data_IF_048131987718
#
_entry.id   IF_048131987718
#
_cell.length_a   1.000
_cell.length_b   1.000
_cell.length_c   1.000
_cell.angle_alpha   90.00
_cell.angle_beta   90.00
_cell.angle_gamma   90.00
#
_symmetry.space_group_name_H-M   'P 1'
#
loop_
_entity.id
_entity.type
_entity.pdbx_description
1 polymer ?
#
# COMPACT_ATOMS: atom_id res chain seq x y z
N UNK A 1 -13.68 42.28 -38.30
CA UNK A 1 -15.16 41.90 -38.60
C UNK A 1 -15.45 41.05 -37.12
N UNK A 2 -16.16 42.36 -36.26
CA UNK A 2 -16.62 41.43 -34.55
C UNK A 2 -17.17 40.46 -34.92
N UNK A 3 -17.84 39.53 -34.56
CA UNK A 3 -19.08 38.58 -34.28
C UNK A 3 -18.68 38.13 -32.66
N UNK A 4 -19.57 38.69 -31.39
CA UNK A 4 -19.36 38.21 -30.59
C UNK A 4 -20.99 37.27 -30.76
N UNK A 5 -20.70 36.02 -29.66
CA UNK A 5 -21.77 35.29 -29.05
C UNK A 5 -21.73 35.21 -27.31
N UNK A 6 -22.83 35.52 -26.91
CA UNK A 6 -22.57 35.11 -25.66
C UNK A 6 -23.13 33.96 -25.07
N UNK A 7 -22.39 33.37 -24.01
CA UNK A 7 -22.57 32.08 -23.08
C UNK A 7 -23.66 32.54 -22.14
N UNK A 8 -24.82 31.77 -21.84
CA UNK A 8 -25.64 31.78 -20.92
C UNK A 8 -25.66 30.89 -19.71
N UNK A 9 -25.29 31.32 -18.46
CA UNK A 9 -25.29 30.66 -17.01
C UNK A 9 -26.39 30.75 -16.21
N UNK A 10 -27.45 29.50 -16.56
CA UNK A 10 -28.47 29.16 -15.60
C UNK A 10 -28.26 28.11 -15.36
N UNK A 11 -28.26 28.00 -13.70
CA UNK A 11 -28.74 27.82 -12.72
C UNK A 11 -28.75 26.19 -13.12
N UNK A 12 -28.16 25.32 -11.71
CA UNK A 12 -28.68 24.12 -11.28
C UNK A 12 -27.97 24.16 -9.28
N UNK A 13 -28.91 24.03 -8.86
CA UNK A 13 -29.72 23.90 -7.58
C UNK A 13 -28.95 22.45 -6.43
N UNK A 14 -27.48 22.97 -5.79
CA UNK A 14 -27.55 22.05 -4.23
C UNK A 14 -28.54 21.80 -3.73
N UNK A 15 -28.62 20.86 -2.75
CA UNK A 15 -29.61 20.83 -1.59
C UNK A 15 -28.97 21.01 -0.45
N UNK A 16 -29.34 21.99 -0.17
CA UNK A 16 -29.24 22.34 1.49
C UNK A 16 -29.35 21.16 3.00
N UNK A 17 -28.56 20.93 3.38
CA UNK A 17 -28.81 19.51 4.84
C UNK A 17 -28.42 21.20 5.77
N UNK A 18 -29.35 21.20 6.47
CA UNK A 18 -29.74 22.50 7.48
C UNK A 18 -28.65 21.81 9.07
N UNK A 19 -28.12 22.87 9.29
CA UNK A 19 -27.66 22.60 10.63
C UNK A 19 -28.83 23.14 11.83
N UNK A 20 -28.80 22.48 12.66
CA UNK A 20 -29.24 22.58 14.13
C UNK A 20 -28.52 22.35 15.39
N UNK A 21 -28.34 23.44 15.93
CA UNK A 21 -27.30 23.10 17.39
C UNK A 21 -28.49 23.22 18.37
N UNK A 22 -28.11 22.14 19.02
CA UNK A 22 -28.22 22.28 21.02
C UNK A 22 -28.01 21.03 21.59
N UNK A 23 -26.62 20.69 22.34
CA UNK A 23 -26.94 20.21 23.54
C UNK A 23 -25.75 20.38 24.28
N UNK A 24 -25.73 21.64 24.96
CA UNK A 24 -24.90 21.96 26.38
C UNK A 24 -25.27 20.76 27.71
N UNK A 25 -24.11 20.08 28.02
CA UNK A 25 -24.05 20.11 29.46
C UNK A 25 -22.67 19.72 29.78
N UNK A 26 -22.17 20.40 30.75
CA UNK A 26 -20.80 19.50 31.73
C UNK A 26 -22.02 18.96 32.97
N UNK A 27 -21.13 18.50 33.80
CA UNK A 27 -20.39 18.73 34.91
C UNK A 27 -18.90 17.71 35.16
N UNK A 28 -18.23 18.72 35.58
CA UNK A 28 -17.07 18.11 36.19
C UNK A 28 -17.09 17.01 37.31
N UNK A 29 -15.92 16.00 37.66
CA UNK A 29 -15.65 15.67 38.29
C UNK A 29 -14.18 15.00 38.39
N UNK A 30 -13.36 15.36 39.23
CA UNK A 30 -12.08 15.54 40.27
C UNK A 30 -11.54 13.99 40.32
N UNK A 31 -10.23 14.56 40.10
CA UNK A 31 -9.01 13.26 40.32
C UNK A 31 -9.17 12.21 41.41
N UNK A 32 -8.73 10.85 40.74
CA UNK A 32 -8.08 10.06 42.18
C UNK A 32 -6.97 9.52 41.59
N UNK A 33 -5.80 9.39 41.68
CA UNK A 33 -4.63 8.34 41.25
C UNK A 33 -4.95 7.60 42.23
N UNK A 34 -4.49 6.25 41.21
CA UNK A 34 -4.11 4.89 42.30
C UNK A 34 -3.30 4.27 40.84
N UNK A 35 -2.24 3.90 41.78
CA UNK A 35 -1.29 3.01 41.31
C UNK A 35 -1.70 1.77 41.87
N UNK A 36 -1.21 0.42 41.01
CA UNK A 36 -0.80 -0.58 41.76
C UNK A 36 -0.84 -1.95 40.52
N UNK A 37 0.16 -2.30 40.64
CA UNK A 37 0.61 -3.58 39.87
C UNK A 37 0.29 -4.36 38.71
N UNK A 38 1.45 -4.56 37.97
CA UNK A 38 1.76 -5.21 37.20
C UNK A 38 1.98 -6.28 37.51
N UNK A 39 1.84 -7.98 36.91
CA UNK A 39 2.40 -9.15 37.43
C UNK A 39 3.56 -9.35 36.60
N UNK A 40 4.77 -9.39 37.53
CA UNK A 40 5.65 -9.89 36.43
C UNK A 40 5.80 -11.66 36.19
N UNK A 41 5.51 -12.44 34.72
CA UNK A 41 5.84 -13.51 34.71
C UNK A 41 7.09 -13.74 33.83
N UNK A 42 7.99 -13.16 34.22
CA UNK A 42 9.49 -14.03 33.79
C UNK A 42 10.47 -13.91 34.73
N UNK A 43 10.25 -15.04 35.62
CA UNK A 43 11.79 -15.49 36.69
C UNK A 43 10.82 -16.83 37.59
N UNK A 44 11.10 -17.86 37.15
CA UNK A 44 11.26 -18.89 38.02
C UNK A 44 11.17 -20.33 36.82
N UNK A 45 12.54 -20.75 36.72
CA UNK A 45 13.00 -22.18 36.05
C UNK A 45 14.08 -22.15 36.16
N UNK A 46 15.01 -22.42 37.23
CA UNK A 46 16.51 -22.55 37.20
C UNK A 46 16.49 -23.78 38.34
N UNK A 47 16.85 -24.75 38.40
CA UNK A 47 17.30 -25.53 39.29
C UNK A 47 16.23 -26.95 39.69
N UNK A 48 16.79 -27.88 39.22
CA UNK A 48 17.23 -29.42 39.75
C UNK A 48 18.26 -29.78 38.95
N UNK A 49 19.25 -30.32 39.42
CA UNK A 49 19.83 -31.07 38.46
C UNK A 49 20.17 -32.09 39.52
N UNK A 50 20.52 -33.68 38.76
CA UNK A 50 21.97 -34.44 39.23
C UNK A 50 20.84 -35.31 40.40
N UNK A 51 20.62 -36.81 39.32
CA UNK A 51 21.92 -37.97 40.11
C UNK A 51 20.88 -39.28 39.53
N UNK A 52 21.87 -39.98 38.70
CA UNK A 52 22.94 -40.86 38.85
C UNK A 52 21.81 -42.24 39.14
N UNK A 53 21.76 -43.68 38.77
CA UNK A 53 23.07 -44.10 37.90
C UNK A 53 22.33 -45.69 37.39
N UNK A 54 23.08 -46.43 36.49
CA UNK A 54 22.75 -47.69 36.03
C UNK A 54 22.35 -48.59 36.48
N UNK A 55 21.46 -49.67 36.17
CA UNK A 55 21.34 -50.60 36.32
C UNK A 55 20.74 -51.64 34.86
N UNK A 56 21.81 -52.25 34.70
CA UNK A 56 21.32 -53.49 33.16
C UNK A 56 21.06 -54.18 33.73
N UNK A 57 19.70 -54.67 33.17
CA UNK A 57 18.91 -56.09 33.68
C UNK A 57 18.21 -56.29 32.02
N UNK A 58 19.43 -57.57 31.73
CA UNK A 58 18.85 -58.54 30.14
C UNK A 58 17.36 -59.02 30.17
N UNK A 59 16.17 -58.97 29.23
CA UNK A 59 15.32 -59.28 29.09
C UNK A 59 14.98 -59.80 27.79
N UNK A 60 14.57 -60.79 27.21
CA UNK A 60 14.55 -61.56 25.87
C UNK A 60 13.23 -60.67 25.28
N UNK A 61 13.82 -60.23 23.79
CA UNK A 61 13.01 -60.26 22.63
C UNK A 61 11.76 -61.17 22.35
N UNK A 62 10.49 -59.89 22.98
CA UNK A 62 9.26 -60.54 22.69
C UNK A 62 9.49 -60.06 20.87
N UNK A 63 9.14 -60.37 19.64
CA UNK A 63 8.98 -59.97 18.76
C UNK A 63 7.12 -59.97 18.38
N UNK A 64 7.05 -58.35 19.24
CA UNK A 64 5.58 -57.98 18.73
C UNK A 64 5.31 -57.30 17.64
N UNK A 65 4.35 -58.18 17.02
CA UNK A 65 3.83 -57.53 15.81
C UNK A 65 3.36 -56.15 15.86
N UNK A 66 4.04 -55.60 14.46
CA UNK A 66 3.87 -54.00 14.21
C UNK A 66 1.93 -54.03 14.34
N UNK A 67 1.61 -53.36 14.48
CA UNK A 67 0.32 -52.40 14.52
C UNK A 67 0.09 -51.91 12.93
N UNK A 68 -0.26 -52.42 12.07
CA UNK A 68 -0.81 -52.11 10.72
C UNK A 68 -0.98 -50.48 11.02
N UNK A 69 -0.19 -49.57 10.96
CA UNK A 69 -0.74 -48.01 11.07
C UNK A 69 -1.70 -47.77 9.89
N UNK A 70 -3.22 -47.65 9.94
CA UNK A 70 -3.81 -47.19 9.09
C UNK A 70 -2.96 -45.67 9.54
N UNK A 71 -2.48 -44.76 8.80
CA UNK A 71 -2.17 -43.84 8.76
C UNK A 71 -3.23 -43.65 7.10
N UNK A 72 -4.39 -42.70 7.34
CA UNK A 72 -4.95 -41.99 5.98
C UNK A 72 -3.61 -41.75 5.44
N UNK A 73 -3.81 -41.99 3.90
CA UNK A 73 -3.34 -41.75 2.74
C UNK A 73 -3.86 -40.35 3.04
N UNK A 74 -2.59 -39.41 2.97
CA UNK A 74 -2.46 -38.14 2.61
C UNK A 74 -3.49 -37.81 1.54
N UNK A 75 -4.45 -37.44 1.62
CA UNK A 75 -5.26 -37.63 0.20
C UNK A 75 -4.82 -36.72 -0.95
N UNK A 76 -3.95 -37.02 -1.68
CA UNK A 76 -3.14 -36.73 -2.93
C UNK A 76 -4.16 -35.82 -3.77
N UNK A 77 -5.46 -36.24 -3.75
CA UNK A 77 -6.19 -35.45 -4.71
C UNK A 77 -6.70 -33.65 -3.81
N UNK A 78 -6.46 -34.02 -2.43
CA UNK A 78 -6.80 -32.80 -1.84
C UNK A 78 -5.38 -31.59 -1.93
N UNK A 79 -3.77 -32.19 -2.42
CA UNK A 79 -2.83 -31.56 -2.89
C UNK A 79 -3.08 -30.93 -4.21
N UNK A 80 -3.72 -31.94 -5.19
CA UNK A 80 -3.90 -31.10 -6.55
C UNK A 80 -5.53 -30.48 -6.74
N UNK A 81 -6.05 -29.98 -6.12
CA UNK A 81 -7.03 -29.35 -5.49
C UNK A 81 -6.54 -27.99 -5.00
N UNK A 82 -5.56 -28.19 -5.13
CA UNK A 82 -5.05 -26.47 -4.81
C UNK A 82 -4.39 -25.28 -6.33
N UNK A 83 -4.46 -26.71 -7.30
CA UNK A 83 -4.27 -26.32 -8.99
C UNK A 83 -5.09 -26.00 -9.89
N UNK A 84 -6.37 -25.40 -9.35
CA UNK A 84 -7.36 -25.42 -10.35
C UNK A 84 -6.78 -24.08 -10.60
N UNK A 85 -7.10 -24.33 -12.15
CA UNK A 85 -7.03 -23.14 -13.59
C UNK A 85 -7.64 -22.55 -12.84
N UNK A 86 -7.09 -21.27 -12.78
CA UNK A 86 -7.45 -19.92 -12.59
C UNK A 86 -7.98 -19.07 -13.79
N UNK A 87 -9.03 -18.71 -13.88
CA UNK A 87 -10.04 -18.43 -15.10
C UNK A 87 -9.26 -16.79 -14.99
N UNK A 88 -8.47 -16.31 -15.30
CA UNK A 88 -7.51 -14.79 -15.77
C UNK A 88 -9.14 -13.71 -15.79
N UNK A 89 -9.63 -13.74 -16.27
CA UNK A 89 -11.06 -13.38 -16.83
C UNK A 89 -11.83 -13.13 -15.22
N UNK A 90 -11.65 -13.65 -14.72
CA UNK A 90 -12.55 -14.19 -13.54
C UNK A 90 -11.83 -13.54 -12.37
N UNK A 91 -10.95 -12.78 -12.14
CA UNK A 91 -10.07 -12.54 -10.87
C UNK A 91 -10.34 -11.44 -10.45
N UNK A 92 -11.00 -10.98 -9.55
CA UNK A 92 -11.16 -9.56 -8.56
C UNK A 92 -10.28 -9.08 -7.72
N UNK A 93 -9.94 -8.08 -6.96
CA UNK A 93 -9.37 -7.29 -6.51
C UNK A 93 -9.95 -6.64 -5.45
N UNK A 94 -9.73 -6.61 -4.16
CA UNK A 94 -10.52 -5.87 -3.05
C UNK A 94 -9.53 -4.52 -2.64
N UNK A 95 -8.39 -4.86 -3.07
CA UNK A 95 -7.45 -3.56 -2.82
C UNK A 95 -6.46 -3.29 -3.96
N UNK A 96 -5.52 -1.97 -3.78
CA UNK A 96 -5.11 -1.35 -5.51
C UNK A 96 -3.68 -2.53 -5.67
N UNK A 97 -3.02 -2.82 -4.35
CA UNK A 97 -1.47 -3.06 -4.73
C UNK A 97 -1.91 -4.28 -5.52
N UNK A 98 -2.81 -5.64 -5.61
CA UNK A 98 -3.20 -7.02 -6.75
C UNK A 98 -3.74 -6.49 -7.11
N UNK A 99 -4.15 -4.91 -7.40
CA UNK A 99 -5.07 -4.31 -9.28
C UNK A 99 -3.60 -4.10 -9.56
N UNK A 100 -2.50 -3.60 -9.36
CA UNK A 100 -1.24 -2.86 -9.82
C UNK A 100 -1.04 -4.02 -10.30
N UNK A 101 -0.84 -5.45 -9.51
CA UNK A 101 -0.13 -6.67 -9.69
C UNK A 101 -0.52 -7.27 -11.19
N UNK A 102 -1.68 -7.29 -10.78
CA UNK A 102 -2.71 -7.91 -12.38
C UNK A 102 -2.40 -7.27 -13.60
N UNK A 103 -2.23 -5.75 -13.45
CA UNK A 103 -2.04 -4.92 -14.53
C UNK A 103 -0.42 -5.27 -14.95
N UNK A 104 0.74 -5.20 -14.19
CA UNK A 104 1.63 -5.51 -14.36
C UNK A 104 1.86 -7.05 -15.34
N UNK A 105 1.02 -7.96 -15.36
CA UNK A 105 1.23 -9.33 -15.92
C UNK A 105 -0.36 -8.95 -16.91
N UNK A 106 -0.51 -7.91 -17.11
CA UNK A 106 -1.29 -8.37 -18.66
C UNK A 106 -2.34 -8.54 -17.98
N UNK A 107 -3.62 -8.42 -16.79
CA UNK A 107 -4.32 -8.97 -16.89
C UNK A 107 -5.35 -7.46 -15.93
N UNK A 108 -6.25 -7.19 -16.38
CA UNK A 108 -7.77 -6.61 -16.11
C UNK A 108 -8.48 -7.41 -15.51
N UNK A 109 -8.31 -7.16 -13.91
CA UNK A 109 -9.35 -7.56 -13.00
C UNK A 109 -10.92 -7.32 -13.27
N UNK A 110 -11.58 -8.50 -13.42
CA UNK A 110 -13.09 -8.72 -13.30
C UNK A 110 -13.80 -7.48 -12.67
N UNK A 111 -13.33 -7.09 -11.17
CA UNK A 111 -14.06 -6.72 -10.68
C UNK A 111 -12.97 -5.94 -9.58
N UNK A 112 -13.22 -4.64 -9.02
CA UNK A 112 -12.27 -3.52 -7.80
C UNK A 112 -13.15 -3.31 -7.12
N UNK A 113 -12.20 -2.93 -6.07
CA UNK A 113 -13.15 -2.77 -4.88
C UNK A 113 -12.48 -0.82 -5.00
N UNK A 114 -13.90 0.02 -4.48
CA UNK A 114 -13.49 0.70 -5.02
C UNK A 114 -12.86 2.21 -5.89
N UNK A 115 -13.35 2.10 -6.84
CA UNK A 115 -12.85 2.78 -8.55
C UNK A 115 -13.06 3.87 -7.94
N UNK A 116 -13.96 4.82 -7.58
CA UNK A 116 -13.84 6.22 -7.15
C UNK A 116 -12.82 6.15 -6.82
N UNK A 117 -12.32 6.04 -5.67
CA UNK A 117 -10.64 6.71 -5.39
C UNK A 117 -9.94 5.59 -6.09
N UNK A 118 -9.91 5.03 -6.30
CA UNK A 118 -8.78 3.96 -7.46
C UNK A 118 -8.39 5.38 -8.28
N UNK A 119 -9.16 6.27 -9.48
CA UNK A 119 -9.03 7.18 -10.05
C UNK A 119 -8.67 8.26 -9.33
N UNK A 120 -8.64 8.92 -8.03
CA UNK A 120 -8.41 9.93 -7.78
C UNK A 120 -6.60 10.00 -6.85
N UNK A 121 -6.27 8.66 -5.97
CA UNK A 121 -5.49 7.90 -5.74
C UNK A 121 -4.19 7.59 -6.51
N UNK A 122 -4.84 6.51 -7.11
CA UNK A 122 -3.63 6.00 -8.11
C UNK A 122 -3.78 6.57 -9.69
N UNK A 123 -4.91 6.96 -10.36
CA UNK A 123 -4.88 7.65 -11.47
C UNK A 123 -4.28 6.88 -12.53
N UNK A 124 -3.43 6.47 -12.53
CA UNK A 124 -2.99 5.39 -13.62
C UNK A 124 -1.46 3.74 -12.72
N UNK A 125 -1.75 2.53 -13.87
CA UNK A 125 -2.62 2.65 -15.15
C UNK A 125 -4.14 2.56 -14.65
N UNK A 126 -4.87 3.58 -15.73
CA UNK A 126 -6.20 3.64 -15.96
C UNK A 126 -6.98 1.83 -15.80
N UNK A 127 -8.21 2.02 -15.25
CA UNK A 127 -9.26 0.94 -15.21
C UNK A 127 -10.02 1.17 -16.56
N UNK A 128 -9.96 -0.16 -17.52
CA UNK A 128 -11.13 -0.11 -18.28
C UNK A 128 -12.14 -0.26 -18.04
N UNK A 129 -12.95 0.83 -18.78
CA UNK A 129 -14.63 1.10 -18.33
C UNK A 129 -15.75 -0.38 -17.87
N UNK A 130 -15.37 -1.25 -18.56
CA UNK A 130 -15.82 -2.91 -17.96
C UNK A 130 -15.75 -3.36 -16.82
N UNK A 131 -14.65 -3.04 -15.98
CA UNK A 131 -14.25 -3.13 -14.38
C UNK A 131 -15.49 -2.93 -13.84
N UNK A 132 -15.79 -4.43 -12.99
CA UNK A 132 -17.42 -3.77 -12.21
C UNK A 132 -16.41 -3.62 -10.95
N UNK A 133 -17.00 -2.30 -9.92
CA UNK A 133 -17.02 -1.91 -8.84
C UNK A 133 -17.59 -2.87 -7.94
N UNK A 134 -16.71 -3.29 -7.16
CA UNK A 134 -17.43 -4.54 -6.11
C UNK A 134 -17.84 -3.78 -4.87
N UNK A 135 -17.66 -2.38 -4.48
CA UNK A 135 -18.16 -1.90 -3.41
C UNK A 135 -16.82 -0.71 -2.79
N UNK A 136 -16.95 -0.92 -1.68
CA UNK A 136 -15.93 -0.32 -0.65
C UNK A 136 -14.56 -1.49 -0.61
N UNK A 137 -13.31 -0.85 -0.17
CA UNK A 137 -12.16 -1.94 -0.01
C UNK A 137 -12.42 -2.55 1.79
N UNK A 138 -13.42 -2.09 2.27
CA UNK A 138 -13.15 -2.48 4.06
C UNK A 138 -14.75 -3.27 4.14
N UNK A 139 -15.27 -3.48 3.01
CA UNK A 139 -16.71 -3.40 2.92
C UNK A 139 -16.99 -3.78 1.40
N UNK A 140 -16.46 -4.32 0.94
CA UNK A 140 -16.97 -5.31 -0.42
C UNK A 140 -18.57 -6.12 -0.16
N UNK A 141 -19.34 -5.41 -1.54
CA UNK A 141 -20.60 -6.07 -1.80
C UNK A 141 -20.34 -7.50 -1.90
N UNK A 142 -20.54 -8.86 -0.78
CA UNK A 142 -20.50 -9.90 -1.14
C UNK A 142 -21.40 -10.60 -1.79
N UNK A 143 -22.79 -9.94 -1.71
CA UNK A 143 -23.65 -10.61 -2.37
C UNK A 143 -23.38 -10.46 -4.07
N UNK A 144 -22.94 -9.10 -4.52
CA UNK A 144 -22.07 -8.95 -5.99
C UNK A 144 -21.18 -9.94 -6.13
N UNK A 145 -20.22 -10.07 -5.33
CA UNK A 145 -19.06 -11.31 -5.33
C UNK A 145 -19.65 -12.57 -5.45
N UNK A 146 -20.93 -13.12 -4.60
CA UNK A 146 -21.10 -14.25 -4.95
C UNK A 146 -22.19 -14.61 -6.10
N UNK A 147 -22.30 -13.44 -6.80
CA UNK A 147 -22.99 -13.36 -8.15
C UNK A 147 -22.02 -13.52 -9.26
N UNK A 148 -21.06 -12.66 -9.34
CA UNK A 148 -20.11 -12.43 -9.76
C UNK A 148 -18.96 -13.94 -9.76
N UNK A 149 -19.18 -15.09 -9.20
CA UNK A 149 -18.29 -16.36 -9.20
C UNK A 149 -16.83 -16.21 -9.70
N UNK A 150 -16.13 -15.27 -8.55
CA UNK A 150 -15.07 -15.49 -9.11
C UNK A 150 -14.06 -16.34 -9.04
N UNK A 151 -13.02 -16.35 -10.38
CA UNK A 151 -11.98 -17.92 -10.12
C UNK A 151 -11.03 -17.18 -8.86
N UNK A 152 -10.76 -16.50 -8.19
CA UNK A 152 -9.77 -15.98 -7.61
C UNK A 152 -10.00 -14.92 -7.17
N UNK A 153 -10.22 -14.74 -5.45
CA UNK A 153 -10.05 -12.73 -5.06
C UNK A 153 -9.08 -12.54 -4.26
N UNK A 154 -7.86 -11.60 -4.84
CA UNK A 154 -6.80 -10.28 -3.96
C UNK A 154 -7.06 -10.16 -2.85
N UNK A 155 -6.00 -9.74 -2.45
CA UNK A 155 -6.28 -8.93 -1.09
C UNK A 155 -4.89 -8.43 -0.44
N UNK A 156 -5.19 -6.98 0.52
CA UNK A 156 -4.19 -6.74 1.02
C UNK A 156 -3.78 -7.45 2.38
N UNK A 157 -3.15 -7.93 3.11
CA UNK A 157 -2.56 -8.36 4.69
C UNK A 157 -2.93 -7.23 5.33
N UNK A 158 -3.88 -7.30 6.62
CA UNK A 158 -3.89 -6.40 7.35
C UNK A 158 -5.08 -5.39 7.10
N UNK A 159 -5.20 -5.30 5.25
CA UNK A 159 -6.60 -4.28 5.25
C UNK A 159 -7.59 -5.35 4.13
N UNK A 160 -9.13 -4.45 4.61
CA UNK A 160 -10.66 -5.11 4.69
C UNK A 160 -10.93 -6.23 4.90
N UNK A 161 -11.40 -7.45 4.46
CA UNK A 161 -12.22 -8.67 4.93
C UNK A 161 -11.53 -9.59 4.60
N UNK A 162 -11.59 -10.58 6.24
CA UNK A 162 -10.67 -11.55 6.42
C UNK A 162 -10.62 -13.07 5.14
N UNK A 163 -9.91 -13.22 4.92
CA UNK A 163 -10.10 -14.91 3.96
C UNK A 163 -10.49 -15.42 4.14
N UNK A 164 -11.31 -15.70 5.83
CA UNK A 164 -12.52 -16.34 6.01
C UNK A 164 -13.88 -16.45 5.55
N UNK A 165 -13.40 -14.64 5.81
CA UNK A 165 -15.14 -14.43 5.14
C UNK A 165 -15.68 -14.30 3.93
N UNK A 166 -14.47 -14.66 2.87
CA UNK A 166 -14.92 -15.00 1.60
C UNK A 166 -14.49 -16.08 1.14
N UNK A 167 -13.71 -16.92 1.67
CA UNK A 167 -13.80 -18.47 1.50
C UNK A 167 -14.83 -18.92 0.91
N UNK A 168 -16.03 -19.15 1.53
CA UNK A 168 -17.03 -19.33 0.93
C UNK A 168 -17.73 -19.31 -0.63
N UNK A 169 -17.06 -17.85 -1.10
CA UNK A 169 -17.37 -17.56 -2.28
C UNK A 169 -16.20 -18.01 -3.65
N UNK A 170 -15.40 -17.32 -3.04
CA UNK A 170 -14.20 -18.12 -3.81
C UNK A 170 -12.35 -18.13 -2.74
N UNK A 171 -11.40 -19.15 -4.06
CA UNK A 171 -9.84 -19.00 -3.08
C UNK A 171 -9.80 -17.68 -3.31
N UNK A 172 -8.56 -17.23 -2.00
CA UNK A 172 -8.37 -15.89 -1.53
C UNK A 172 -6.78 -15.99 -1.63
N UNK A 173 -6.03 -14.76 -2.31
CA UNK A 173 -4.49 -14.87 -1.85
C UNK A 173 -4.33 -13.17 -1.75
N UNK A 174 -3.19 -13.35 -0.29
CA UNK A 174 -3.24 -11.34 -0.20
C UNK A 174 -1.48 -11.41 -0.08
N UNK A 175 -1.63 -10.05 -0.22
CA UNK A 175 -0.16 -9.75 -0.76
C UNK A 175 0.04 -8.75 0.42
N UNK A 176 1.67 -9.03 1.40
CA UNK A 176 2.02 -7.42 2.05
C UNK A 176 2.29 -6.72 1.58
N UNK A 177 1.95 -5.22 1.92
CA UNK A 177 2.61 -3.81 1.27
C UNK A 177 4.46 -4.22 1.68
N UNK A 178 4.59 -4.28 2.95
CA UNK A 178 5.78 -4.06 3.65
C UNK A 178 5.84 -5.58 4.12
N UNK A 179 7.22 -6.15 4.57
CA UNK A 179 8.02 -7.18 5.92
C UNK A 179 8.91 -6.42 6.38
N UNK A 180 8.90 -6.72 7.53
CA UNK A 180 10.13 -6.57 8.22
C UNK A 180 11.46 -7.68 7.78
N UNK A 181 12.51 -6.36 7.33
CA UNK A 181 13.61 -7.06 7.48
C UNK A 181 13.87 -6.92 5.60
N UNK A 182 12.56 -6.54 4.99
CA UNK A 182 12.82 -5.74 3.20
C UNK A 182 12.39 -5.22 3.04
N UNK A 183 12.44 -4.37 1.96
CA UNK A 183 11.93 -3.16 1.16
C UNK A 183 10.32 -3.20 0.75
N UNK A 184 9.55 -2.22 0.36
CA UNK A 184 8.47 -2.30 -0.33
C UNK A 184 8.29 -2.59 -1.54
N UNK A 185 9.73 -2.30 -2.29
CA UNK A 185 9.94 -2.27 -3.64
C UNK A 185 10.57 -4.25 -3.84
N UNK A 186 10.88 -4.76 -2.98
CA UNK A 186 11.50 -5.89 -2.73
C UNK A 186 10.09 -7.06 -2.45
N UNK A 187 9.15 -6.60 -1.68
CA UNK A 187 8.20 -7.35 -0.87
C UNK A 187 7.63 -7.55 -2.88
N UNK A 188 7.16 -6.22 -3.47
CA UNK A 188 6.15 -5.87 -4.50
C UNK A 188 6.62 -6.78 -5.55
N UNK A 189 8.21 -7.03 -5.66
CA UNK A 189 8.61 -7.74 -6.83
C UNK A 189 8.21 -9.07 -6.84
N UNK A 190 8.22 -9.96 -5.30
CA UNK A 190 8.30 -10.82 -4.84
C UNK A 190 7.16 -11.29 -5.02
N UNK A 191 5.66 -10.35 -4.77
CA UNK A 191 4.35 -11.08 -4.98
C UNK A 191 3.84 -10.47 -6.39
N UNK A 192 4.66 -9.72 -7.09
CA UNK A 192 4.08 -10.07 -8.66
C UNK A 192 5.15 -11.45 -9.01
N UNK A 193 5.85 -12.08 -8.92
CA UNK A 193 5.89 -13.23 -9.16
C UNK A 193 5.21 -14.65 -8.95
N UNK A 194 4.87 -14.40 -7.17
CA UNK A 194 4.20 -15.22 -6.85
C UNK A 194 2.85 -15.53 -7.28
N UNK A 195 1.83 -14.30 -7.95
CA UNK A 195 1.10 -14.46 -8.24
C UNK A 195 1.01 -14.29 -9.98
N UNK A 196 2.07 -14.28 -10.70
CA UNK A 196 2.94 -14.69 -12.28
C UNK A 196 2.26 -15.99 -11.82
N UNK A 197 3.25 -17.35 -10.95
CA UNK A 197 2.98 -18.84 -10.95
C UNK A 197 1.92 -19.05 -10.02
N UNK A 198 0.71 -18.58 -9.48
CA UNK A 198 -0.28 -18.57 -9.31
C UNK A 198 -1.51 -18.56 -10.37
N UNK A 199 -1.23 -17.85 -11.38
CA UNK A 199 -2.29 -17.35 -12.73
C UNK A 199 -1.21 -17.99 -13.71
N UNK A 200 -0.47 -19.09 -13.65
CA UNK A 200 0.30 -19.74 -15.19
C UNK A 200 1.34 -18.68 -15.49
N UNK A 201 1.48 -17.07 -15.70
CA UNK A 201 1.96 -16.42 -15.96
C UNK A 201 3.69 -16.08 -15.62
N UNK A 202 4.59 -16.88 -15.30
CA UNK A 202 5.62 -16.59 -15.02
C UNK A 202 6.69 -15.91 -15.82
N UNK A 203 6.27 -16.23 -17.22
CA UNK A 203 7.11 -15.51 -18.01
C UNK A 203 6.72 -14.24 -18.41
N UNK A 204 5.13 -13.88 -18.15
CA UNK A 204 5.14 -12.66 -18.19
C UNK A 204 5.30 -11.54 -16.98
N UNK A 205 5.56 -12.54 -15.58
CA UNK A 205 6.18 -11.51 -14.36
C UNK A 205 7.47 -11.17 -14.66
N UNK A 206 8.48 -12.09 -15.19
CA UNK A 206 9.99 -12.28 -15.71
C UNK A 206 10.31 -10.97 -16.82
N UNK A 207 9.41 -10.86 -17.30
CA UNK A 207 9.54 -9.86 -18.65
C UNK A 207 9.13 -8.65 -17.66
N UNK A 208 8.03 -8.39 -17.44
CA UNK A 208 7.87 -7.00 -16.66
C UNK A 208 9.10 -7.00 -15.36
N UNK A 209 9.65 -7.83 -14.93
CA UNK A 209 10.83 -7.12 -13.50
C UNK A 209 11.96 -7.07 -14.63
N UNK A 210 12.27 -7.72 -15.39
CA UNK A 210 13.45 -7.27 -16.66
C UNK A 210 13.03 -6.08 -17.09
N UNK A 211 11.93 -5.51 -17.61
CA UNK A 211 11.89 -4.36 -17.91
C UNK A 211 11.50 -3.44 -17.05
N UNK A 212 11.25 -3.57 -15.83
CA UNK A 212 11.00 -2.72 -14.86
C UNK A 212 12.47 -2.30 -14.21
N UNK A 213 13.54 -3.36 -14.34
CA UNK A 213 14.92 -3.08 -14.04
C UNK A 213 16.08 -2.00 -15.02
N UNK A 214 15.66 -2.17 -16.18
CA UNK A 214 15.80 -1.80 -17.47
C UNK A 214 15.47 -0.13 -17.32
N UNK A 215 14.52 -0.12 -16.48
CA UNK A 215 13.67 1.45 -16.98
C UNK A 215 14.26 2.20 -15.89
N UNK A 216 14.65 0.86 -14.64
CA UNK A 216 15.06 1.79 -13.28
C UNK A 216 16.34 2.53 -13.82
N UNK A 217 17.35 1.48 -14.44
CA UNK A 217 18.65 1.66 -14.56
C UNK A 217 18.73 3.29 -15.78
N UNK A 218 18.18 3.06 -16.86
CA UNK A 218 18.06 4.31 -17.41
C UNK A 218 17.34 5.58 -17.16
N UNK A 219 16.74 5.38 -16.28
CA UNK A 219 15.89 6.89 -15.50
C UNK A 219 17.40 7.59 -14.57
N UNK A 220 17.64 6.19 -13.57
CA UNK A 220 19.16 6.50 -12.83
C UNK A 220 20.19 7.44 -13.77
N UNK A 221 20.54 7.08 -14.79
CA UNK A 221 21.12 7.74 -16.02
C UNK A 221 20.62 8.89 -16.62
N UNK A 222 19.34 8.86 -16.33
CA UNK A 222 18.55 10.15 -16.94
C UNK A 222 18.53 11.44 -15.93
N UNK A 223 18.57 11.08 -14.69
CA UNK A 223 18.36 11.85 -13.45
C UNK A 223 19.48 12.19 -12.90
N UNK A 224 20.55 11.98 -13.41
CA UNK A 224 22.04 11.57 -12.52
C UNK A 224 22.40 13.25 -12.35
N UNK A 225 22.08 13.86 -12.95
CA UNK A 225 22.68 15.36 -12.95
C UNK A 225 21.85 16.10 -11.97
N UNK A 226 21.12 15.66 -10.79
CA UNK A 226 19.93 16.21 -10.56
C UNK A 226 20.16 15.89 -9.03
N UNK A 227 21.14 15.15 -8.83
CA UNK A 227 20.98 14.33 -7.14
C UNK A 227 21.56 14.73 -6.08
N UNK A 228 22.40 15.88 -6.65
CA UNK A 228 22.53 16.76 -5.11
C UNK A 228 22.02 17.02 -4.39
N UNK A 229 20.29 17.63 -4.64
CA UNK A 229 19.70 18.14 -3.87
C UNK A 229 18.60 17.02 -3.58
N UNK A 230 18.11 17.14 -1.80
CA UNK A 230 17.39 15.56 -1.20
C UNK A 230 16.18 16.37 -2.09
N UNK A 231 15.41 15.36 -1.93
CA UNK A 231 13.80 15.56 -2.33
C UNK A 231 13.21 15.37 -1.66
N UNK A 232 12.57 16.51 -0.61
CA UNK A 232 10.99 16.12 0.18
C UNK A 232 9.69 15.53 -0.49
N UNK A 233 9.35 14.47 -0.14
CA UNK A 233 7.84 13.89 -1.01
C UNK A 233 7.10 13.82 0.16
N UNK A 234 5.80 14.44 -0.13
CA UNK A 234 4.53 14.83 1.31
C UNK A 234 3.59 15.04 -0.08
N UNK A 235 2.25 14.55 0.67
CA UNK A 235 0.78 15.30 0.45
C UNK A 235 0.10 16.02 1.60
N UNK A 236 -0.30 17.09 1.53
CA UNK A 236 -1.37 17.74 2.14
C UNK A 236 -2.65 16.74 2.71
N UNK A 237 -3.25 16.49 4.06
CA UNK A 237 -4.38 15.90 4.33
C UNK A 237 -5.35 16.91 4.60
N UNK A 238 -4.79 18.12 4.86
CA UNK A 238 -5.68 18.66 5.60
C UNK A 238 -4.57 20.41 5.61
N UNK A 239 -5.56 21.80 6.00
CA UNK A 239 -4.56 22.98 6.04
C UNK A 239 -3.46 22.62 6.94
N UNK A 240 -3.08 22.09 7.75
CA UNK A 240 -2.47 21.85 8.96
C UNK A 240 -1.56 20.37 8.94
N UNK A 241 -1.73 19.73 7.92
CA UNK A 241 -1.03 18.74 8.34
C UNK A 241 -0.57 18.04 6.72
N UNK A 242 0.47 17.67 6.79
CA UNK A 242 1.39 16.70 5.53
C UNK A 242 1.72 15.29 6.06
N UNK A 243 1.24 14.44 4.97
CA UNK A 243 1.73 13.48 4.88
C UNK A 243 2.97 13.61 4.24
N UNK A 244 4.02 13.01 5.33
CA UNK A 244 5.34 12.74 4.58
C UNK A 244 5.64 11.79 4.10
N UNK A 245 6.24 11.35 3.52
CA UNK A 245 6.74 9.79 2.70
C UNK A 245 8.14 10.05 2.82
N UNK A 246 8.85 8.83 3.56
CA UNK A 246 10.37 8.59 4.24
C UNK A 246 10.77 7.43 4.17
N UNK A 247 11.32 6.84 4.60
CA UNK A 247 12.12 5.89 4.80
C UNK A 247 10.99 4.21 5.64
N UNK A 248 11.61 3.16 4.45
CA UNK A 248 10.31 2.48 4.62
C UNK A 248 9.26 2.55 3.61
N UNK A 249 9.20 3.51 2.92
CA UNK A 249 7.80 3.52 1.77
C UNK A 249 8.69 3.42 0.43
N UNK A 250 7.87 2.78 -0.23
CA UNK A 250 8.07 2.42 -1.75
C UNK A 250 8.68 3.40 -2.34
N UNK A 251 8.71 4.59 -2.15
CA UNK A 251 9.60 6.05 -2.92
C UNK A 251 10.95 6.29 -2.52
N UNK A 252 11.38 5.60 -1.30
CA UNK A 252 12.20 5.80 -0.64
C UNK A 252 13.17 4.75 -1.47
N UNK A 253 12.96 3.37 -1.81
CA UNK A 253 13.16 2.44 -2.21
C UNK A 253 13.88 2.70 -3.41
N UNK A 254 12.75 3.55 -4.37
CA UNK A 254 12.88 3.99 -5.88
C UNK A 254 14.34 5.14 -5.34
N UNK A 255 14.54 6.06 -4.48
CA UNK A 255 14.64 7.35 -4.65
C UNK A 255 16.22 6.44 -3.96
N UNK A 256 16.33 5.55 -3.18
CA UNK A 256 17.67 4.76 -3.15
C UNK A 256 18.53 4.38 -4.46
N UNK A 257 17.24 3.98 -5.29
CA UNK A 257 17.70 2.97 -6.63
C UNK A 257 18.63 4.23 -7.55
N UNK A 258 17.63 5.49 -7.57
CA UNK A 258 17.84 6.70 -8.42
C UNK A 258 19.29 7.31 -7.50
N UNK A 259 19.50 7.05 -6.22
CA UNK A 259 20.79 7.69 -6.09
C UNK A 259 20.26 9.22 -5.40
N UNK A 260 19.41 9.69 -5.09
CA UNK A 260 18.86 10.93 -4.66
C UNK A 260 18.31 10.39 -3.34
N UNK A 261 18.83 11.71 -2.55
CA UNK A 261 18.69 11.74 -1.12
C UNK A 261 16.92 12.04 -0.58
N UNK A 262 16.71 11.29 0.40
CA UNK A 262 15.33 11.71 0.67
C UNK A 262 15.88 12.88 1.71
N UNK A 263 14.89 14.38 2.02
CA UNK A 263 15.06 15.53 2.65
C UNK A 263 14.42 14.60 4.07
N UNK A 264 13.73 14.32 4.00
CA UNK A 264 12.88 13.74 5.27
C UNK A 264 13.85 12.99 6.06
N UNK A 265 14.38 13.35 7.35
CA UNK A 265 15.23 12.47 8.27
C UNK A 265 14.69 11.64 9.55
N UNK A 266 13.24 12.13 9.77
CA UNK A 266 12.53 11.70 10.95
C UNK A 266 11.66 10.54 11.03
N UNK A 267 11.25 9.76 11.99
CA UNK A 267 10.39 8.88 11.89
C UNK A 267 10.05 8.57 11.32
N UNK A 268 9.06 7.44 11.09
CA UNK A 268 8.05 7.10 10.05
C UNK A 268 7.48 5.80 10.13
N UNK A 269 6.42 5.72 10.45
CA UNK A 269 5.32 4.18 10.64
C UNK A 269 5.65 3.30 9.76
N UNK A 270 5.16 1.78 9.93
CA UNK A 270 5.11 0.92 9.23
C UNK A 270 4.61 1.02 7.72
N UNK A 271 4.27 1.66 7.61
CA UNK A 271 4.13 2.40 5.99
C UNK A 271 4.85 3.23 5.30
N UNK A 272 6.09 3.39 5.98
CA UNK A 272 7.00 4.44 5.21
C UNK A 272 6.82 5.88 5.46
N UNK A 273 5.53 6.24 6.31
CA UNK A 273 5.07 7.59 6.40
C UNK A 273 4.63 8.42 7.72
N UNK A 274 4.80 9.86 7.84
CA UNK A 274 4.66 10.27 8.81
C UNK A 274 3.51 11.39 8.92
N UNK A 275 2.85 11.12 9.51
CA UNK A 275 1.57 12.88 9.58
C UNK A 275 2.35 13.76 10.70
N UNK A 276 2.52 14.94 9.75
CA UNK A 276 3.42 15.96 10.90
C UNK A 276 2.35 17.44 10.73
N UNK A 277 2.59 17.99 11.25
CA UNK A 277 2.15 19.77 11.09
C UNK A 277 2.98 20.09 9.91
N UNK A 278 2.43 21.31 9.41
CA UNK A 278 3.20 21.61 8.44
C UNK A 278 3.97 22.61 8.72
N UNK A 279 4.17 23.63 9.61
CA UNK A 279 5.81 24.24 10.24
C UNK A 279 6.74 23.19 9.92
N UNK A 280 6.47 21.90 10.77
CA UNK A 280 7.84 20.80 10.03
C UNK A 280 8.32 20.88 9.25
N UNK A 281 7.74 21.28 8.04
CA UNK A 281 8.82 21.24 6.91
C UNK A 281 9.33 22.56 6.65
N UNK A 282 9.21 23.78 7.83
CA UNK A 282 10.21 25.02 8.03
C UNK A 282 11.25 24.47 8.35
N UNK A 283 11.32 23.10 8.99
CA UNK A 283 12.79 22.96 9.32
C UNK A 283 14.28 22.21 8.04
N UNK A 284 13.44 22.08 6.93
CA UNK A 284 14.13 21.76 6.06
C UNK A 284 14.71 22.33 5.02
N UNK A 285 15.90 22.95 5.41
CA UNK A 285 16.10 24.30 4.33
C UNK A 285 16.85 23.79 3.45
N UNK A 286 17.20 23.00 2.91
CA UNK A 286 17.45 22.68 1.77
C UNK A 286 16.92 21.70 0.85
N UNK A 287 16.03 21.54 -0.28
CA UNK A 287 15.03 20.38 -0.52
C UNK A 287 14.60 20.96 -2.02
N UNK A 288 14.53 20.26 -3.00
CA UNK A 288 13.33 19.68 -3.85
C UNK A 288 12.32 18.95 -3.23
N UNK A 289 11.24 20.04 -3.82
CA UNK A 289 9.98 19.11 -3.16
C UNK A 289 8.91 18.97 -4.14
N UNK A 290 8.50 17.64 -3.84
CA UNK A 290 7.42 17.38 -4.37
C UNK A 290 6.29 17.31 -3.83
N UNK A 291 4.57 17.61 -3.89
CA UNK A 291 3.51 17.75 -3.50
C UNK A 291 2.12 16.60 -4.10
N UNK A 292 2.16 15.47 -3.83
CA UNK A 292 1.12 15.07 -4.35
C UNK A 292 -0.18 15.35 -4.25
N UNK A 293 -1.22 15.43 -5.64
CA UNK A 293 -2.03 15.86 -5.27
C UNK A 293 -3.42 14.71 -5.33
N UNK A 294 -4.08 14.67 -4.54
CA UNK A 294 -5.52 13.65 -4.57
C UNK A 294 -6.41 14.19 -4.49
N UNK A 295 -6.97 15.02 -5.84
CA UNK A 295 -7.75 15.45 -5.69
C UNK A 295 -8.31 17.29 -4.55
N UNK A 296 -7.37 17.76 -4.11
CA UNK A 296 -7.12 18.64 -2.58
C UNK A 296 -6.59 20.07 -3.43
N UNK A 297 -7.09 20.32 -4.74
CA UNK A 297 -6.24 21.41 -4.81
C UNK A 297 -6.90 22.80 -4.93
N UNK A 298 -8.54 23.24 -4.35
CA UNK A 298 -8.75 24.28 -3.67
C UNK A 298 -8.15 24.22 -2.23
N UNK A 299 -7.81 23.51 -1.31
CA UNK A 299 -6.69 22.93 0.14
C UNK A 299 -5.17 23.92 -0.47
N UNK A 300 -4.88 23.10 -1.48
CA UNK A 300 -3.64 23.52 -2.01
C UNK A 300 -3.84 25.39 -1.95
N UNK A 301 -4.39 25.48 -3.04
CA UNK A 301 -4.39 26.88 -3.28
C UNK A 301 -4.78 27.80 -2.06
N UNK A 302 -5.72 27.37 -0.87
CA UNK A 302 -5.41 28.22 0.49
C UNK A 302 -4.49 27.94 1.24
N UNK A 303 -3.67 26.84 1.43
CA UNK A 303 -2.48 26.90 1.66
C UNK A 303 -1.16 27.81 1.47
N UNK A 304 -1.39 27.45 -0.08
CA UNK A 304 -0.42 28.40 -0.63
C UNK A 304 -0.66 29.88 -0.42
N UNK A 305 -1.59 30.54 0.19
CA UNK A 305 -1.71 31.95 0.42
C UNK A 305 -1.15 32.14 1.72
N UNK A 306 -0.81 31.36 2.84
CA UNK A 306 -0.78 31.87 3.85
C UNK A 306 0.87 32.02 4.61
N UNK A 307 1.14 33.19 5.04
CA UNK A 307 2.59 33.65 5.25
C UNK A 307 3.16 32.11 5.68
N UNK A 308 2.97 31.24 6.31
CA UNK A 308 4.11 29.97 6.54
C UNK A 308 4.56 29.53 5.62
N UNK A 309 3.71 29.08 4.55
CA UNK A 309 3.76 28.20 2.86
C UNK A 309 4.87 28.93 2.56
N UNK A 310 4.32 30.38 2.42
CA UNK A 310 5.32 31.13 2.02
C UNK A 310 6.89 31.28 1.80
N UNK A 311 6.90 31.29 3.70
CA UNK A 311 8.15 31.04 3.96
C UNK A 311 8.99 29.65 3.98
N UNK A 312 8.81 28.74 3.62
CA UNK A 312 8.95 27.61 2.68
C UNK A 312 10.38 27.37 1.89
N UNK A 313 11.44 27.13 2.49
CA UNK A 313 12.81 27.01 1.66
C UNK A 313 12.42 26.99 0.15
N UNK A 314 11.77 25.35 -0.11
CA UNK A 314 11.51 25.10 -1.40
C UNK A 314 10.18 25.96 -1.70
N UNK A 315 9.22 26.16 -1.19
CA UNK A 315 8.53 27.44 -2.05
C UNK A 315 9.27 28.61 -2.44
N UNK A 316 10.04 29.41 -1.74
CA UNK A 316 10.67 30.58 -2.27
C UNK A 316 11.61 30.55 -3.40
N UNK A 317 12.41 29.33 -3.27
CA UNK A 317 13.44 29.46 -4.09
C UNK A 317 12.49 28.62 -5.54
N UNK A 318 11.04 28.35 -5.61
CA UNK A 318 10.03 27.78 -6.58
C UNK A 318 10.97 25.97 -6.93
N UNK A 319 11.15 25.55 -5.86
CA UNK A 319 11.87 24.10 -6.22
C UNK A 319 10.41 23.34 -5.42
N UNK A 320 9.11 23.60 -5.67
CA UNK A 320 7.96 22.90 -5.18
C UNK A 320 7.62 22.70 -6.43
N UNK A 321 7.26 21.42 -6.57
CA UNK A 321 6.28 20.72 -7.91
C UNK A 321 4.90 19.88 -7.29
N UNK A 322 3.96 20.17 -8.11
CA UNK A 322 2.64 19.49 -7.72
C UNK A 322 2.65 18.06 -8.85
N UNK A 323 2.86 16.72 -8.17
CA UNK A 323 2.59 15.92 -9.13
C UNK A 323 0.93 15.56 -8.84
N UNK A 324 0.93 14.94 -10.22
CA UNK A 324 -0.66 14.10 -10.37
C UNK A 324 -0.64 12.86 -9.11
N UNK A 325 -1.87 12.44 -9.04
CA UNK A 325 -1.76 10.97 -8.02
C UNK A 325 -0.72 10.41 -8.32
N UNK A 326 -0.27 9.35 -7.37
CA UNK A 326 0.55 8.24 -7.40
C UNK A 326 0.22 7.18 -6.55
N UNK A 327 0.06 5.81 -6.61
CA UNK A 327 -0.53 4.76 -5.44
C UNK A 327 1.10 4.71 -4.06
N UNK A 328 1.14 5.74 -2.94
CA UNK A 328 2.29 5.28 -2.46
C UNK A 328 2.44 3.79 -1.71
N UNK A 329 1.00 3.20 -1.94
CA UNK A 329 1.13 1.51 -1.30
C UNK A 329 1.08 0.38 -2.42
N UNK A 330 1.41 1.23 -3.42
CA UNK A 330 1.84 -0.03 -4.88
C UNK A 330 3.19 -0.85 -4.56
N UNK A 331 3.37 -1.15 -6.33
CA UNK A 331 5.12 -1.89 -6.02
C UNK A 331 5.32 -1.37 -7.42
N UNK A 332 5.72 -1.76 -8.48
CA UNK A 332 6.62 -1.92 -9.70
C UNK A 332 5.92 -0.69 -10.77
N UNK A 333 4.32 -0.89 -11.08
CA UNK A 333 4.29 0.05 -11.76
C UNK A 333 3.82 1.63 -11.29
N UNK A 334 3.45 1.63 -9.54
CA UNK A 334 3.54 3.08 -9.14
C UNK A 334 5.09 3.68 -8.90
N UNK A 335 5.74 2.43 -8.87
CA UNK A 335 7.30 3.44 -9.12
C UNK A 335 7.81 3.98 -10.01
N UNK A 336 7.26 3.01 -11.13
CA UNK A 336 7.70 3.72 -12.38
C UNK A 336 6.95 5.00 -12.63
N UNK A 337 5.68 5.12 -12.85
CA UNK A 337 5.19 6.10 -12.47
C UNK A 337 5.34 7.38 -12.11
N UNK A 338 5.87 7.11 -10.53
CA UNK A 338 7.00 8.50 -9.97
C UNK A 338 7.75 8.71 -10.13
N UNK A 339 8.89 7.59 -10.86
CA UNK A 339 10.53 7.70 -11.87
C UNK A 339 9.59 9.01 -12.57
N UNK A 340 8.85 8.64 -13.78
CA UNK A 340 8.39 9.53 -14.71
C UNK A 340 8.05 10.52 -14.58
N UNK A 341 7.27 10.96 -13.46
CA UNK A 341 6.50 12.07 -12.80
C UNK A 341 7.72 12.97 -12.38
N UNK A 342 8.85 12.64 -11.49
CA UNK A 342 10.07 12.73 -11.56
C UNK A 342 10.80 13.69 -12.72
N UNK A 343 10.84 12.46 -13.71
CA UNK A 343 11.75 12.93 -14.80
C UNK A 343 10.71 14.22 -15.73
N UNK A 344 9.46 14.21 -15.50
CA UNK A 344 8.72 15.38 -15.74
C UNK A 344 9.01 16.57 -15.47
N UNK A 345 8.63 16.56 -13.58
CA UNK A 345 9.08 18.07 -13.37
C UNK A 345 10.45 18.45 -13.40
N UNK A 346 12.26 17.74 -13.18
CA UNK A 346 13.00 17.98 -13.37
C UNK A 346 13.85 17.53 -14.98
N UNK A 347 13.51 16.52 -14.90
CA UNK A 347 14.36 16.08 -16.08
C UNK A 347 14.42 17.06 -17.30
N UNK A 348 15.65 16.67 -17.87
CA UNK A 348 15.97 17.57 -19.04
C UNK A 348 15.09 17.25 -20.27
N UNK A 349 14.60 17.88 -20.73
CA UNK A 349 13.94 17.75 -21.77
C UNK A 349 14.88 16.45 -22.78
N UNK A 350 14.64 16.08 -23.48
CA UNK A 350 15.26 14.95 -24.56
C UNK A 350 15.61 15.54 -25.53
#
# INVERSE_FOLDING_TARGET
MKTHLPMDLSSSSAPNYSSDPDCSVRPACSARSDRSSRPDYYRRRLLMALTLSPLLLSLPSLVAAAPKSDQPLLNIDRVIDIQRDIDTKRVVALEWLPVELLLALGVTPFGVADIHNYRLWVGEPALPADVINVGQRTEPNLELLQQMAPSLILLSQGYGPSPEKLAPIAPTMSFAFNEQGSSPLAVGKNSLQTLGQRLGLETAAQQHLADFDHFMLAARARLSGDTQTPLLMFSLLDPRHALIIGNGSLFQDVLSTLNIENAWQGETNFWGSAVVGIERLATIKTARAVCFGHGNNEMLQQVARTPLWQSLSFVRENQLRLLPPVWFYGATLSAMRFVRLLEQAWGKAP
#
